data_IF_010049767319
#
_entry.id   IF_010049767319
#
_cell.length_a   1.000
_cell.length_b   1.000
_cell.length_c   1.000
_cell.angle_alpha   90.00
_cell.angle_beta   90.00
_cell.angle_gamma   90.00
#
_symmetry.space_group_name_H-M   'P 1'
#
loop_
_entity.id
_entity.type
_entity.pdbx_description
1 polymer ?
#
# COMPACT_ATOMS: atom_id res chain seq x y z
N UNK A 1 -36.39 67.34 -13.43
CA UNK A 1 -35.61 66.26 -13.13
C UNK A 1 -35.02 65.23 -13.21
N UNK A 2 -33.97 65.22 -13.82
CA UNK A 2 -33.89 63.75 -14.65
C UNK A 2 -32.75 62.76 -13.36
N UNK A 3 -32.72 61.90 -13.33
CA UNK A 3 -32.04 61.38 -12.30
C UNK A 3 -31.07 60.31 -12.96
N UNK A 4 -29.93 60.54 -13.43
CA UNK A 4 -29.60 59.07 -13.84
C UNK A 4 -28.87 58.04 -12.81
N UNK A 5 -29.01 57.10 -13.47
CA UNK A 5 -28.36 55.64 -12.62
C UNK A 5 -27.65 54.95 -13.33
N UNK A 6 -26.55 55.67 -12.84
CA UNK A 6 -24.96 54.70 -13.28
C UNK A 6 -25.67 53.37 -12.84
N UNK A 7 -25.32 52.34 -13.86
CA UNK A 7 -24.95 50.75 -13.28
C UNK A 7 -23.08 50.68 -13.79
N UNK A 8 -22.66 50.17 -12.28
CA UNK A 8 -21.46 50.01 -12.54
C UNK A 8 -21.45 48.59 -12.41
N UNK A 9 -20.53 47.93 -14.06
CA UNK A 9 -20.68 46.75 -14.35
C UNK A 9 -19.07 46.61 -13.84
N UNK A 10 -19.40 45.61 -12.87
CA UNK A 10 -18.16 44.84 -12.31
C UNK A 10 -17.40 43.47 -13.24
N UNK A 11 -16.50 43.75 -13.30
CA UNK A 11 -15.88 42.65 -14.49
C UNK A 11 -14.99 42.19 -13.29
N UNK A 12 -15.67 40.57 -12.73
CA UNK A 12 -15.34 39.89 -12.37
C UNK A 12 -13.59 39.23 -13.31
N UNK A 13 -12.53 40.00 -12.76
CA UNK A 13 -11.53 39.10 -13.72
C UNK A 13 -11.09 37.68 -12.65
N UNK A 14 -11.13 36.47 -13.48
CA UNK A 14 -10.77 35.40 -13.34
C UNK A 14 -9.17 35.22 -13.36
N UNK A 15 -8.50 35.31 -12.08
CA UNK A 15 -7.08 34.88 -12.05
C UNK A 15 -6.92 33.46 -12.59
N UNK A 16 -6.70 33.16 -13.61
CA UNK A 16 -6.42 31.89 -13.20
C UNK A 16 -4.93 31.52 -12.59
N UNK A 17 -4.60 31.18 -11.98
CA UNK A 17 -3.37 31.02 -11.32
C UNK A 17 -2.61 29.94 -12.03
N UNK A 18 -1.67 29.88 -12.64
CA UNK A 18 -1.14 28.54 -13.42
C UNK A 18 -0.91 27.39 -12.39
N UNK A 19 -1.33 26.01 -12.20
CA UNK A 19 -0.87 24.95 -11.35
C UNK A 19 0.61 25.27 -11.99
N UNK A 20 1.47 25.88 -10.55
CA UNK A 20 3.06 25.36 -11.03
C UNK A 20 3.25 23.97 -10.80
N UNK A 21 3.66 23.39 -11.85
CA UNK A 21 4.25 21.67 -11.92
C UNK A 21 5.47 22.44 -10.13
N UNK A 22 4.85 21.65 -8.89
CA UNK A 22 5.69 21.58 -8.21
C UNK A 22 6.93 20.45 -8.51
N UNK A 23 8.02 21.17 -9.53
CA UNK A 23 9.16 20.32 -9.84
C UNK A 23 9.49 20.21 -8.09
N UNK A 24 9.48 19.18 -7.87
CA UNK A 24 10.59 18.43 -6.66
C UNK A 24 11.96 18.40 -6.52
N UNK A 25 12.00 19.99 -5.98
CA UNK A 25 13.52 20.12 -5.45
C UNK A 25 13.63 19.19 -4.56
N UNK A 26 14.17 18.46 -5.01
CA UNK A 26 14.85 17.58 -3.80
C UNK A 26 16.15 18.23 -3.37
N UNK A 27 16.23 18.87 -2.19
CA UNK A 27 17.34 19.80 -2.25
C UNK A 27 17.51 18.23 -1.46
N UNK A 28 18.99 17.66 -1.52
CA UNK A 28 20.10 16.39 -1.13
C UNK A 28 19.75 17.33 0.29
N UNK A 29 19.57 16.94 1.63
CA UNK A 29 19.51 17.00 2.63
C UNK A 29 21.10 17.16 2.83
N UNK A 30 21.93 18.11 3.87
CA UNK A 30 22.91 18.37 4.45
C UNK A 30 23.06 17.30 5.29
N UNK A 31 24.22 17.11 5.91
CA UNK A 31 25.05 16.37 6.99
C UNK A 31 24.28 16.61 8.41
N UNK A 32 23.25 17.85 8.49
CA UNK A 32 23.31 18.69 9.44
C UNK A 32 21.74 17.76 9.85
N UNK A 33 21.18 18.52 8.98
CA UNK A 33 19.64 17.91 8.37
C UNK A 33 19.57 15.99 8.87
N UNK A 34 20.48 15.40 8.36
CA UNK A 34 20.51 13.88 8.82
C UNK A 34 21.12 13.48 9.91
N UNK A 35 21.78 14.29 10.85
CA UNK A 35 21.82 14.20 12.41
C UNK A 35 20.98 14.81 12.59
N UNK A 36 20.20 16.15 12.53
CA UNK A 36 19.02 16.35 13.85
C UNK A 36 17.84 14.98 13.35
N UNK A 37 17.72 14.46 11.86
CA UNK A 37 17.37 13.39 12.16
C UNK A 37 17.51 12.44 12.61
N UNK A 38 18.70 11.69 12.94
CA UNK A 38 18.89 10.44 13.44
C UNK A 38 18.63 11.06 14.85
N UNK A 39 19.05 11.99 15.46
CA UNK A 39 18.37 12.76 17.02
C UNK A 39 16.94 12.32 16.86
N UNK A 40 16.20 12.56 16.19
CA UNK A 40 14.62 12.95 16.13
C UNK A 40 14.19 11.27 16.49
N UNK A 41 14.28 10.34 15.38
CA UNK A 41 14.36 8.90 15.29
C UNK A 41 14.67 8.27 16.51
N UNK A 42 16.01 8.32 17.25
CA UNK A 42 16.68 8.37 18.44
C UNK A 42 15.79 8.31 19.51
N UNK A 43 15.09 9.66 19.63
CA UNK A 43 13.79 10.32 21.07
C UNK A 43 13.05 9.64 20.50
N UNK A 44 12.45 9.30 19.14
CA UNK A 44 10.83 8.32 19.08
C UNK A 44 10.96 7.05 19.45
N UNK A 45 11.70 6.28 19.18
CA UNK A 45 12.44 5.15 19.67
C UNK A 45 12.92 5.05 21.13
N UNK A 46 12.86 5.88 21.75
CA UNK A 46 12.94 5.89 23.17
C UNK A 46 11.79 5.79 24.26
N UNK A 47 11.01 6.76 23.64
CA UNK A 47 9.26 6.39 23.60
C UNK A 47 8.72 5.90 23.66
N UNK A 48 9.16 5.32 22.31
CA UNK A 48 8.09 4.37 22.17
C UNK A 48 8.39 2.53 23.00
N UNK A 49 9.99 2.54 23.26
CA UNK A 49 10.33 1.77 24.71
C UNK A 49 9.87 1.88 25.93
N UNK A 50 9.46 3.35 25.89
CA UNK A 50 9.00 3.33 27.59
C UNK A 50 7.35 3.29 27.12
N UNK A 51 6.96 3.62 26.30
CA UNK A 51 5.16 3.23 26.49
C UNK A 51 5.08 1.28 26.25
N UNK A 52 6.10 0.95 25.69
CA UNK A 52 5.45 -0.69 25.62
C UNK A 52 6.42 -1.57 26.88
N UNK A 53 7.57 -1.14 27.17
CA UNK A 53 8.03 -1.71 28.50
C UNK A 53 8.53 -3.37 28.29
N UNK A 54 8.99 -3.77 29.14
CA UNK A 54 9.67 -5.34 29.38
C UNK A 54 9.56 -5.83 28.67
N UNK A 55 7.67 -6.67 29.42
CA UNK A 55 7.27 -7.23 28.96
C UNK A 55 6.77 -7.94 27.07
N UNK A 56 6.67 -6.71 26.89
CA UNK A 56 6.22 -6.59 25.70
C UNK A 56 7.17 -6.85 24.51
N UNK A 57 8.50 -6.74 24.63
CA UNK A 57 9.65 -6.66 24.07
C UNK A 57 10.19 -8.28 24.11
N UNK A 58 9.90 -9.03 25.72
CA UNK A 58 9.61 -10.33 26.04
C UNK A 58 9.57 -11.05 25.36
N UNK A 59 7.91 -10.77 25.04
CA UNK A 59 6.86 -11.66 24.04
C UNK A 59 7.68 -11.45 22.56
N UNK A 60 7.82 -10.32 21.99
CA UNK A 60 8.11 -10.05 20.52
C UNK A 60 9.68 -11.31 20.10
N UNK A 61 10.26 -11.18 22.02
CA UNK A 61 11.69 -12.12 21.26
C UNK A 61 11.51 -13.87 21.33
N UNK A 62 10.41 -14.05 21.51
CA UNK A 62 10.20 -15.52 21.57
C UNK A 62 9.26 -16.42 20.29
N UNK A 63 9.29 -15.17 18.97
CA UNK A 63 9.52 -15.59 17.38
C UNK A 63 7.97 -14.31 16.85
N UNK A 64 7.54 -14.73 15.72
CA UNK A 64 6.58 -14.15 14.83
C UNK A 64 5.48 -15.15 14.57
N UNK A 65 4.43 -14.99 14.72
CA UNK A 65 3.16 -15.65 14.40
C UNK A 65 2.30 -14.98 13.47
N UNK A 66 2.31 -14.28 12.73
CA UNK A 66 1.58 -13.48 11.04
C UNK A 66 0.71 -13.46 11.01
N UNK A 67 -0.86 -13.28 11.04
CA UNK A 67 -1.86 -13.88 10.29
C UNK A 67 -2.00 -13.16 8.91
N UNK A 68 -1.32 -12.33 8.68
CA UNK A 68 -1.29 -11.84 7.27
C UNK A 68 0.24 -11.55 6.77
N UNK A 69 0.32 -11.59 5.45
CA UNK A 69 1.43 -11.59 5.04
C UNK A 69 0.84 -10.62 3.85
N UNK A 70 1.43 -9.26 4.01
CA UNK A 70 1.29 -8.24 3.31
C UNK A 70 1.67 -7.39 2.23
N UNK A 71 1.66 -7.54 1.39
CA UNK A 71 2.34 -6.67 0.21
C UNK A 71 2.07 -5.80 -0.21
N UNK A 72 2.92 -4.17 0.20
CA UNK A 72 2.32 -2.71 -0.08
C UNK A 72 3.55 -2.06 -0.72
N UNK A 73 3.22 -0.71 -1.15
CA UNK A 73 4.35 0.20 -1.78
C UNK A 73 4.75 0.66 -0.31
N UNK A 74 6.23 0.89 -0.90
CA UNK A 74 7.78 1.83 -0.22
C UNK A 74 7.00 2.89 -0.31
N UNK A 75 6.22 3.81 -0.58
CA UNK A 75 5.30 5.06 -0.32
C UNK A 75 5.10 5.20 0.84
N UNK A 76 5.78 6.74 1.39
CA UNK A 76 6.10 7.19 3.42
C UNK A 76 4.67 7.24 3.73
N UNK A 77 3.49 7.42 2.78
CA UNK A 77 2.30 7.78 3.05
C UNK A 77 1.14 6.17 3.79
N UNK A 78 1.99 5.34 3.38
CA UNK A 78 1.40 4.03 3.44
C UNK A 78 2.00 3.45 4.47
N UNK A 79 1.94 3.50 5.59
CA UNK A 79 2.20 2.64 6.80
C UNK A 79 1.22 1.31 7.53
N UNK A 80 1.66 0.73 8.65
CA UNK A 80 1.34 -0.39 9.37
C UNK A 80 0.16 0.23 9.91
N UNK A 81 0.12 1.35 10.39
CA UNK A 81 -1.17 1.67 11.41
C UNK A 81 -2.48 1.75 10.48
N UNK A 82 -2.68 1.97 9.57
CA UNK A 82 -3.65 2.07 8.92
C UNK A 82 -4.48 0.89 8.94
N UNK A 83 -3.59 -0.49 8.68
CA UNK A 83 -4.07 -1.81 9.06
C UNK A 83 -4.59 -2.24 10.39
N UNK A 84 -3.50 -1.86 11.19
CA UNK A 84 -3.56 -2.42 12.51
C UNK A 84 -2.84 -1.26 13.57
N UNK A 85 -3.59 -1.63 14.87
CA UNK A 85 -3.09 -0.49 15.95
C UNK A 85 -1.96 -1.37 16.98
N UNK A 86 -1.52 -2.72 16.37
CA UNK A 86 -0.28 -3.43 17.48
C UNK A 86 -0.18 -4.38 16.08
N UNK A 87 0.84 -3.87 15.11
CA UNK A 87 1.19 -4.75 13.98
C UNK A 87 2.88 -5.86 14.20
N UNK A 88 2.86 -5.61 15.15
CA UNK A 88 4.20 -6.21 15.88
C UNK A 88 4.16 -7.35 15.95
N UNK A 89 4.47 -8.36 15.10
CA UNK A 89 4.71 -9.93 15.11
C UNK A 89 2.90 -9.91 14.54
N UNK A 90 2.08 -9.57 14.49
CA UNK A 90 0.88 -9.36 13.54
C UNK A 90 1.17 -9.66 12.12
N UNK A 91 1.57 -8.87 11.54
CA UNK A 91 1.79 -8.37 10.11
C UNK A 91 2.98 -8.78 9.39
N UNK A 92 3.44 -9.72 8.46
CA UNK A 92 4.36 -9.55 8.12
C UNK A 92 4.53 -8.97 6.73
N UNK A 93 5.16 -7.98 6.64
CA UNK A 93 4.98 -6.61 5.88
C UNK A 93 6.72 -6.53 4.69
N UNK A 94 5.71 -6.97 3.42
CA UNK A 94 6.34 -7.15 2.34
C UNK A 94 6.29 -5.39 1.69
N UNK A 95 7.42 -4.72 1.34
CA UNK A 95 7.52 -2.89 0.79
C UNK A 95 8.36 -2.97 -0.81
N UNK A 96 7.99 -2.98 -1.78
CA UNK A 96 8.56 -2.37 -3.00
C UNK A 96 7.74 -1.32 -3.71
N UNK A 97 8.33 -1.03 -4.81
CA UNK A 97 7.62 -0.01 -5.76
C UNK A 97 6.40 -0.55 -6.47
N UNK A 98 5.55 0.29 -5.95
CA UNK A 98 3.95 -0.19 -6.64
C UNK A 98 3.39 -1.94 -6.10
N UNK A 99 4.07 -2.32 -5.12
CA UNK A 99 3.46 -3.60 -4.55
C UNK A 99 3.76 -4.80 -5.43
N UNK A 100 4.55 -5.09 -6.03
CA UNK A 100 4.48 -6.17 -6.85
C UNK A 100 4.62 -7.56 -6.42
N UNK A 101 4.76 -8.46 -6.63
CA UNK A 101 4.72 -9.95 -6.06
C UNK A 101 5.72 -10.68 -6.97
N UNK A 102 5.79 -9.94 -8.06
CA UNK A 102 6.91 -10.33 -8.96
C UNK A 102 8.59 -10.11 -8.34
N UNK A 103 8.63 -9.19 -8.08
CA UNK A 103 9.99 -8.66 -7.24
C UNK A 103 10.27 -8.55 -5.98
N UNK A 104 8.72 -9.26 -5.11
CA UNK A 104 8.77 -9.53 -3.81
C UNK A 104 8.69 -10.80 -3.26
N UNK A 105 8.86 -12.01 -4.77
CA UNK A 105 8.31 -13.43 -4.68
C UNK A 105 9.14 -14.64 -2.99
N UNK A 106 10.31 -14.14 -2.97
CA UNK A 106 10.70 -15.05 -1.88
C UNK A 106 10.27 -14.94 -0.55
N UNK A 107 10.02 -13.07 -0.19
CA UNK A 107 9.50 -12.79 0.95
C UNK A 107 8.29 -12.98 1.06
N UNK A 108 7.33 -12.95 -0.14
CA UNK A 108 5.77 -13.48 0.40
C UNK A 108 5.84 -15.00 0.47
N UNK A 109 6.21 -15.81 0.00
CA UNK A 109 6.90 -17.21 -0.25
C UNK A 109 7.34 -17.76 1.26
N UNK A 110 7.93 -16.84 1.53
CA UNK A 110 8.25 -16.95 3.22
C UNK A 110 7.06 -16.71 4.20
N UNK A 111 6.80 -15.38 4.01
CA UNK A 111 5.12 -15.46 5.23
C UNK A 111 4.29 -16.20 4.60
N UNK A 112 4.02 -16.81 3.64
CA UNK A 112 2.52 -17.92 3.11
C UNK A 112 3.13 -19.35 3.56
N UNK A 113 4.14 -19.98 3.18
CA UNK A 113 4.64 -21.25 3.11
C UNK A 113 5.33 -21.44 4.40
N UNK A 114 5.91 -20.61 5.15
CA UNK A 114 7.41 -21.32 6.69
C UNK A 114 6.45 -20.16 7.57
N UNK A 115 5.48 -18.71 7.54
CA UNK A 115 5.28 -18.44 8.33
C UNK A 115 3.66 -18.74 8.70
N UNK A 116 2.72 -19.73 7.64
CA UNK A 116 1.74 -20.39 7.37
C UNK A 116 0.38 -19.07 7.78
N UNK A 117 0.71 -17.95 7.15
CA UNK A 117 -0.39 -16.98 7.21
C UNK A 117 -1.33 -16.91 6.14
N UNK A 118 -2.52 -16.80 6.98
CA UNK A 118 -4.00 -17.36 6.26
C UNK A 118 -4.52 -16.48 4.98
N UNK A 119 -4.13 -15.37 5.18
CA UNK A 119 -4.14 -13.94 4.50
C UNK A 119 -3.16 -13.52 4.03
N UNK A 120 -2.90 -13.48 2.55
CA UNK A 120 -2.33 -12.51 1.73
C UNK A 120 -3.01 -11.75 1.16
N UNK A 121 -2.53 -10.11 1.56
CA UNK A 121 -3.29 -9.00 1.07
C UNK A 121 -2.16 -8.27 0.23
N UNK A 122 -2.65 -7.80 -1.17
CA UNK A 122 -1.98 -6.71 -1.74
C UNK A 122 -2.38 -5.29 -1.94
N UNK A 123 -2.20 -4.52 -1.24
CA UNK A 123 -2.57 -2.79 -0.80
C UNK A 123 -1.74 -1.95 -2.33
N UNK A 124 -2.62 -1.68 -3.02
CA UNK A 124 -1.99 -0.60 -4.02
C UNK A 124 -2.82 0.79 -2.84
N UNK A 125 -2.26 2.53 -3.60
CA UNK A 125 -2.56 3.10 -2.56
C UNK A 125 -3.28 4.22 -4.06
N UNK A 126 -4.06 5.61 -3.54
CA UNK A 126 -4.11 6.75 -4.39
C UNK A 126 -2.80 7.37 -4.62
N UNK A 127 -2.99 7.91 -5.56
CA UNK A 127 -2.00 8.74 -5.94
C UNK A 127 -0.26 8.22 -5.83
N UNK A 128 0.08 6.82 -6.63
CA UNK A 128 0.82 6.13 -6.55
C UNK A 128 1.96 6.36 -7.87
N UNK A 129 3.12 7.15 -7.28
CA UNK A 129 4.05 7.33 -7.94
C UNK A 129 4.51 6.63 -8.97
N UNK A 130 4.75 4.78 -8.65
CA UNK A 130 5.27 3.77 -9.52
C UNK A 130 3.97 3.52 -10.69
N UNK A 131 2.70 3.56 -10.42
CA UNK A 131 1.43 3.68 -11.31
C UNK A 131 1.75 4.65 -12.03
N UNK A 132 2.14 6.06 -11.73
CA UNK A 132 2.10 6.88 -12.57
C UNK A 132 3.32 7.14 -13.67
N UNK A 133 4.68 6.62 -13.36
CA UNK A 133 5.46 6.50 -14.05
C UNK A 133 5.49 4.86 -14.83
N UNK A 134 4.93 3.91 -14.59
CA UNK A 134 4.56 2.65 -15.29
C UNK A 134 3.73 3.16 -16.75
N UNK A 135 2.42 4.24 -16.49
CA UNK A 135 1.45 4.90 -17.27
C UNK A 135 2.14 5.39 -18.62
N UNK A 136 3.33 5.88 -17.99
CA UNK A 136 4.16 7.05 -18.64
C UNK A 136 5.80 6.27 -19.36
N UNK A 137 6.65 7.66 -19.85
CA UNK A 137 7.69 7.15 -20.54
C UNK A 137 8.77 7.19 -19.17
N UNK A 138 9.42 6.01 -18.90
CA UNK A 138 10.00 6.07 -17.83
C UNK A 138 11.44 5.56 -18.47
N UNK A 139 12.02 5.84 -19.32
CA UNK A 139 13.30 5.05 -20.48
C UNK A 139 14.68 6.01 -19.25
N UNK A 140 13.85 7.12 -18.85
CA UNK A 140 15.52 8.04 -18.47
C UNK A 140 15.56 7.41 -17.27
N UNK A 141 14.54 6.51 -16.14
CA UNK A 141 14.91 6.93 -14.79
C UNK A 141 16.52 5.66 -14.87
N UNK A 142 16.49 4.77 -13.85
CA UNK A 142 17.73 3.79 -13.24
C UNK A 142 17.38 2.27 -13.81
N UNK A 143 18.03 2.20 -14.12
CA UNK A 143 17.86 0.42 -14.32
C UNK A 143 16.87 -0.15 -13.07
N UNK A 144 17.74 -0.27 -11.77
CA UNK A 144 17.09 -1.07 -10.96
C UNK A 144 15.31 -0.47 -10.67
N UNK A 145 14.79 0.83 -11.41
CA UNK A 145 13.72 1.30 -11.11
C UNK A 145 12.96 0.85 -12.12
N UNK A 146 13.41 0.67 -13.49
CA UNK A 146 12.86 -0.06 -14.82
C UNK A 146 12.51 -1.19 -14.62
N UNK A 147 13.48 -1.78 -13.93
CA UNK A 147 13.10 -3.19 -13.58
C UNK A 147 11.68 -3.60 -12.68
N UNK A 148 11.59 -2.78 -11.88
CA UNK A 148 10.50 -2.76 -10.83
C UNK A 148 9.38 -2.44 -11.53
N UNK A 149 9.26 -1.26 -12.46
CA UNK A 149 7.99 -0.96 -13.15
C UNK A 149 7.81 -1.60 -14.31
N UNK A 150 8.41 -2.54 -14.65
CA UNK A 150 8.22 -3.51 -16.20
C UNK A 150 7.57 -4.41 -15.42
N UNK A 151 7.28 -4.94 -14.43
CA UNK A 151 6.58 -5.87 -13.49
C UNK A 151 5.24 -5.34 -13.15
N UNK A 152 5.02 -3.77 -13.83
CA UNK A 152 3.61 -3.32 -13.46
C UNK A 152 2.58 -2.99 -15.27
N UNK A 153 2.08 -3.85 -14.98
CA UNK A 153 0.78 -4.38 -16.36
C UNK A 153 -0.02 -3.38 -16.29
N UNK A 154 0.38 -2.27 -17.00
CA UNK A 154 -1.13 -1.48 -16.52
C UNK A 154 -1.21 -0.76 -18.30
N UNK A 155 -2.29 -0.04 -18.40
CA UNK A 155 -3.10 0.84 -20.01
C UNK A 155 -1.92 2.16 -19.68
N UNK A 156 -0.98 2.80 -20.65
CA UNK A 156 -0.72 3.87 -20.77
C UNK A 156 -1.31 5.08 -21.05
N UNK A 157 -1.30 6.07 -20.22
CA UNK A 157 -2.15 7.03 -19.65
C UNK A 157 -3.00 6.52 -18.28
N UNK A 158 -2.92 5.17 -17.77
CA UNK A 158 -3.53 5.13 -16.48
C UNK A 158 -3.06 5.44 -15.51
N UNK A 159 -2.46 6.64 -14.94
CA UNK A 159 -1.56 7.08 -13.98
C UNK A 159 -3.05 7.14 -12.60
N UNK A 160 -4.20 6.58 -12.93
CA UNK A 160 -5.44 7.16 -11.68
C UNK A 160 -5.81 5.85 -11.37
N UNK A 161 -6.44 6.11 -10.55
CA UNK A 161 -7.22 5.16 -9.38
C UNK A 161 -7.65 3.96 -10.07
N UNK A 162 -7.93 3.86 -11.53
CA UNK A 162 -8.04 2.37 -12.31
C UNK A 162 -6.82 2.02 -12.39
N UNK A 163 -5.66 2.78 -12.85
CA UNK A 163 -4.23 1.88 -13.17
C UNK A 163 -4.12 1.00 -11.75
N UNK A 164 -4.34 1.92 -10.63
CA UNK A 164 -4.15 1.07 -9.01
C UNK A 164 -4.80 -0.14 -9.06
N UNK A 165 -6.12 0.07 -9.19
CA UNK A 165 -7.39 -1.23 -9.47
C UNK A 165 -6.51 -2.20 -9.92
N UNK A 166 -6.12 -1.91 -11.49
CA UNK A 166 -5.77 -3.01 -12.77
C UNK A 166 -4.68 -3.73 -11.71
N UNK A 167 -3.78 -3.17 -10.84
CA UNK A 167 -2.25 -3.13 -10.96
C UNK A 167 -2.48 -4.20 -9.75
N UNK A 168 -3.42 -3.74 -8.49
CA UNK A 168 -3.63 -4.92 -7.26
C UNK A 168 -4.37 -6.28 -7.79
N UNK A 169 -5.26 -5.60 -8.92
CA UNK A 169 -5.98 -7.92 -9.39
C UNK A 169 -5.01 -7.72 -10.21
N UNK A 170 -3.92 -7.89 -10.69
CA UNK A 170 -2.78 -8.02 -11.12
C UNK A 170 -2.06 -8.83 -10.26
N UNK A 171 -1.50 -8.65 -9.14
CA UNK A 171 -1.16 -9.01 -8.12
C UNK A 171 -1.97 -9.97 -7.52
N UNK A 172 -3.59 -10.48 -7.36
CA UNK A 172 -4.17 -10.84 -6.85
C UNK A 172 -4.36 -11.93 -7.91
N UNK A 173 -4.31 -11.63 -9.41
CA UNK A 173 -4.49 -12.76 -10.41
C UNK A 173 -3.02 -13.27 -10.53
N UNK A 174 -1.48 -13.11 -10.35
CA UNK A 174 -0.51 -13.83 -10.24
C UNK A 174 -0.53 -14.88 -9.01
N UNK A 175 -0.86 -14.50 -7.65
CA UNK A 175 -0.82 -15.10 -6.82
C UNK A 175 -1.79 -16.04 -6.52
N UNK A 176 -3.02 -15.89 -6.87
CA UNK A 176 -4.14 -16.94 -7.05
C UNK A 176 -3.10 -18.12 -8.29
N UNK A 177 -2.38 -18.02 -9.34
CA UNK A 177 -1.68 -18.58 -9.84
C UNK A 177 -0.38 -19.74 -8.91
N UNK A 178 0.09 -19.07 -8.21
CA UNK A 178 1.18 -19.70 -7.53
C UNK A 178 0.84 -20.14 -6.20
N UNK A 179 -0.34 -19.98 -5.55
CA UNK A 179 -0.89 -20.94 -4.36
C UNK A 179 -2.68 -21.38 -5.24
N UNK A 180 -2.38 -21.74 -5.59
CA UNK A 180 -3.66 -22.42 -6.35
C UNK A 180 -4.27 -23.45 -5.06
N UNK A 181 -3.72 -24.52 -4.91
CA UNK A 181 -3.88 -25.66 -4.11
C UNK A 181 -4.18 -25.22 -2.81
N UNK A 182 -3.39 -24.04 -2.09
CA UNK A 182 -3.90 -23.73 -0.43
C UNK A 182 -5.28 -22.31 -0.51
N UNK A 183 -5.59 -22.02 -1.65
CA UNK A 183 -6.31 -21.06 -1.85
C UNK A 183 -7.77 -22.00 -2.03
N UNK A 184 -7.69 -22.98 -3.03
CA UNK A 184 -8.56 -24.07 -2.77
C UNK A 184 -9.02 -25.18 -2.12
N UNK A 185 -7.85 -25.25 -1.03
CA UNK A 185 -7.94 -25.68 -0.11
C UNK A 185 -8.43 -25.53 1.43
N UNK A 186 -8.89 -23.71 1.39
CA UNK A 186 -8.93 -22.95 2.44
C UNK A 186 -8.25 -22.13 3.08
N UNK A 187 -6.52 -22.85 3.13
CA UNK A 187 -5.78 -22.36 3.82
C UNK A 187 -4.92 -21.09 3.99
N UNK A 188 -5.63 -20.28 2.50
CA UNK A 188 -5.11 -19.42 1.72
C UNK A 188 -6.27 -18.70 1.71
N UNK A 189 -6.25 -17.30 1.85
CA UNK A 189 -6.91 -16.51 1.31
C UNK A 189 -6.31 -15.31 0.72
N UNK A 190 -6.01 -14.53 -0.79
CA UNK A 190 -5.74 -13.62 -1.24
C UNK A 190 -6.67 -12.85 -1.74
N UNK A 191 -6.24 -11.55 -0.86
CA UNK A 191 -6.75 -10.35 -0.83
C UNK A 191 -6.14 -9.00 -1.70
N UNK A 192 -6.98 -8.06 -2.45
CA UNK A 192 -6.54 -6.99 -3.37
C UNK A 192 -7.31 -5.73 -2.26
N UNK A 193 -6.94 -4.78 -2.20
CA UNK A 193 -7.24 -3.61 -1.71
C UNK A 193 -6.88 -2.13 -2.01
N UNK A 194 -7.21 -1.34 -1.74
CA UNK A 194 -6.91 -0.06 -2.22
C UNK A 194 -7.07 1.04 -0.68
N UNK A 195 -5.74 1.61 -0.33
CA UNK A 195 -5.60 2.56 0.66
C UNK A 195 -6.08 3.84 0.07
N UNK A 196 -6.77 4.56 0.17
CA UNK A 196 -7.48 5.47 -0.68
C UNK A 196 -7.71 6.56 0.16
N UNK A 197 -6.18 7.46 0.41
CA UNK A 197 -6.28 8.78 1.15
C UNK A 197 -6.56 10.02 0.45
N UNK A 198 -6.43 10.08 -1.28
CA UNK A 198 -7.50 10.85 -1.53
C UNK A 198 -8.66 11.39 -1.94
N UNK A 199 -9.25 10.19 -1.69
CA UNK A 199 -10.82 9.93 -1.87
C UNK A 199 -10.79 9.92 -3.06
N UNK A 200 -10.23 9.96 -4.00
CA UNK A 200 -10.28 8.93 -5.67
C UNK A 200 -11.37 7.83 -5.96
N UNK A 201 -11.89 7.41 -4.93
CA UNK A 201 -12.55 6.11 -5.13
C UNK A 201 -14.67 6.75 -4.63
N UNK A 202 -14.50 7.64 -3.96
CA UNK A 202 -15.39 8.30 -3.33
C UNK A 202 -16.19 7.59 -2.34
N UNK A 203 -15.14 7.18 -1.57
CA UNK A 203 -15.75 6.10 -0.16
C UNK A 203 -15.51 6.52 1.36
N UNK A 204 -15.00 8.19 1.09
CA UNK A 204 -14.35 8.70 2.30
C UNK A 204 -12.58 8.52 1.93
N UNK A 205 -11.96 9.78 2.45
CA UNK A 205 -10.75 9.78 2.96
C UNK A 205 -10.07 8.73 3.22
N UNK A 206 -9.29 8.48 3.72
CA UNK A 206 -8.43 7.31 4.39
C UNK A 206 -8.88 6.17 4.58
N UNK A 207 -10.00 6.05 3.54
CA UNK A 207 -10.43 4.16 3.93
C UNK A 207 -9.19 3.05 3.41
N UNK A 208 -9.57 2.17 3.74
CA UNK A 208 -9.36 0.80 2.90
C UNK A 208 -9.87 -0.19 2.00
N UNK A 209 -9.78 0.21 0.96
CA UNK A 209 -10.82 0.04 -0.19
C UNK A 209 -10.65 -1.58 -0.77
N UNK A 210 -11.24 -2.99 -0.04
CA UNK A 210 -11.25 -3.98 -0.37
C UNK A 210 -11.83 -4.39 -1.84
N UNK A 211 -11.15 -4.64 -3.35
CA UNK A 211 -11.62 -4.83 -4.60
C UNK A 211 -11.57 -5.82 -5.36
N UNK A 212 -11.27 -7.04 -4.35
CA UNK A 212 -11.03 -8.48 -4.99
C UNK A 212 -10.59 -9.41 -3.77
N UNK A 213 -11.22 -10.54 -4.05
CA UNK A 213 -11.22 -11.51 -2.57
C UNK A 213 -11.42 -12.74 -3.68
N UNK A 214 -9.77 -13.83 -3.63
CA UNK A 214 -10.07 -14.96 -4.27
C UNK A 214 -10.09 -14.47 -5.63
N UNK A 215 -9.89 -13.42 -6.57
CA UNK A 215 -10.44 -13.20 -7.99
C UNK A 215 -11.57 -12.47 -7.74
N UNK A 216 -12.69 -12.70 -7.06
CA UNK A 216 -13.89 -12.19 -7.18
C UNK A 216 -14.13 -10.46 -6.92
N UNK A 217 -14.12 -9.89 -8.10
CA UNK A 217 -14.20 -8.51 -7.97
C UNK A 217 -15.98 -7.70 -7.55
N UNK A 218 -17.08 -8.37 -7.75
CA UNK A 218 -18.19 -7.84 -7.59
C UNK A 218 -18.56 -7.74 -5.80
N UNK A 219 -19.03 -6.37 -5.64
CA UNK A 219 -19.33 -6.26 -4.03
C UNK A 219 -19.96 -7.09 -3.21
N UNK A 220 -20.70 -7.00 -4.36
CA UNK A 220 -22.26 -8.28 -3.70
C UNK A 220 -21.89 -9.25 -3.56
N UNK A 221 -20.96 -9.91 -4.32
CA UNK A 221 -20.40 -11.90 -3.99
C UNK A 221 -19.32 -11.19 -2.87
N UNK A 222 -18.29 -10.32 -2.94
CA UNK A 222 -16.75 -10.17 -2.20
C UNK A 222 -17.41 -10.93 -0.29
N UNK A 223 -18.75 -10.47 0.13
CA UNK A 223 -18.71 -10.71 1.33
C UNK A 223 -19.71 -12.27 1.64
N UNK A 224 -19.76 -12.89 0.66
CA UNK A 224 -20.38 -13.78 0.68
C UNK A 224 -19.22 -15.49 0.38
N UNK A 225 -17.78 -15.13 0.77
CA UNK A 225 -17.09 -16.40 0.47
C UNK A 225 -17.02 -17.32 1.66
N UNK A 226 -16.87 -18.31 1.32
CA UNK A 226 -17.10 -19.51 3.09
C UNK A 226 -15.70 -19.11 3.76
N UNK A 227 -16.34 -18.71 4.85
CA UNK A 227 -14.71 -19.11 5.82
C UNK A 227 -13.99 -20.03 5.93
N UNK A 228 -12.65 -19.66 6.24
CA UNK A 228 -11.42 -20.48 5.50
C UNK A 228 -11.39 -21.56 6.64
N UNK A 229 -11.47 -22.75 6.04
CA UNK A 229 -10.96 -24.15 6.71
C UNK A 229 -10.65 -23.59 8.31
N UNK A 230 -11.16 -24.11 9.17
CA UNK A 230 -10.16 -24.26 10.49
C UNK A 230 -8.49 -24.53 10.17
N UNK A 231 -7.92 -24.05 11.01
CA UNK A 231 -6.48 -24.06 10.57
C UNK A 231 -5.82 -26.11 10.85
N UNK A 232 -5.51 -26.91 10.02
CA UNK A 232 -5.29 -28.03 10.49
C UNK A 232 -3.88 -27.52 11.41
N UNK A 233 -3.76 -28.37 12.53
CA UNK A 233 -2.72 -27.91 13.69
C UNK A 233 -1.66 -28.51 13.02
N UNK A 234 -0.71 -27.64 12.79
CA UNK A 234 0.86 -27.61 13.14
C UNK A 234 1.16 -27.85 13.56
N UNK A 235 1.91 -29.12 14.06
CA UNK A 235 3.47 -29.66 15.20
C UNK A 235 4.33 -28.43 14.56
N UNK A 236 4.39 -27.61 15.88
CA UNK A 236 5.67 -26.71 15.09
C UNK A 236 6.82 -27.71 15.20
N UNK A 237 7.60 -27.92 14.14
CA UNK A 237 9.48 -28.05 14.16
C UNK A 237 10.03 -26.63 14.96
N UNK A 238 10.30 -26.68 15.94
CA UNK A 238 11.22 -26.11 16.25
C UNK A 238 12.80 -25.78 15.22
N UNK A 239 13.05 -25.01 14.72
CA UNK A 239 14.31 -24.99 13.85
C UNK A 239 15.20 -24.05 14.62
#
# INVERSE_FOLDING_TARGET
MFKKHFAALLVAATFATPLAAHANDHAHGDAATAQAIIKEIKADQSAYVSAHGGDFFKELSKGQHPRATVVTCSDSRVQTNMLDRTPEGDLFMIRNIGNQLATAKGSVQYGVNHLASSLLIFIGHSKCGAIGAASGDYSTLEEPIKKELDTINIAKGGANIDGVKTNVNNQVAAALKEWAAQVKEGHLVVVGAVYDFADDMKQGAGQLNIININGETDPAKMGKLPAPAAPAGHEHAHH
#
